data_IF_875354408919
#
_entry.id   IF_875354408919
#
_cell.length_a   1.000
_cell.length_b   1.000
_cell.length_c   1.000
_cell.angle_alpha   90.00
_cell.angle_beta   90.00
_cell.angle_gamma   90.00
#
_symmetry.space_group_name_H-M   'P 1'
#
loop_
_entity.id
_entity.type
_entity.pdbx_description
1 polymer ?
#
# COMPACT_ATOMS: atom_id res chain seq x y z
N UNK A 1 -12.96 -21.91 -6.25
CA UNK A 1 -12.91 -21.27 -4.96
C UNK A 1 -11.48 -20.61 -4.72
N UNK A 2 -11.18 -22.11 -3.98
CA UNK A 2 -9.38 -22.23 -3.44
C UNK A 2 -8.48 -21.53 -4.28
N UNK A 3 -8.90 -21.74 -5.88
CA UNK A 3 -7.76 -21.59 -6.77
C UNK A 3 -7.89 -19.99 -7.31
N UNK A 4 -9.23 -18.82 -6.89
CA UNK A 4 -9.40 -17.95 -7.04
C UNK A 4 -9.16 -17.10 -6.19
N UNK A 5 -9.09 -17.49 -4.64
CA UNK A 5 -8.49 -16.73 -3.28
C UNK A 5 -7.53 -16.62 -3.69
N UNK A 6 -6.43 -17.60 -4.03
CA UNK A 6 -5.54 -17.51 -3.98
C UNK A 6 -4.67 -16.91 -5.25
N UNK A 7 -5.29 -16.91 -6.15
CA UNK A 7 -5.02 -15.39 -7.22
C UNK A 7 -5.07 -14.21 -6.58
N UNK A 8 -5.96 -13.74 -5.98
CA UNK A 8 -6.44 -12.58 -5.52
C UNK A 8 -5.45 -12.03 -4.26
N UNK A 9 -4.76 -13.53 -3.66
CA UNK A 9 -4.08 -13.34 -2.38
C UNK A 9 -2.51 -13.16 -3.26
N UNK A 10 -1.90 -13.71 -4.44
CA UNK A 10 -0.65 -13.03 -4.94
C UNK A 10 -0.95 -11.83 -5.74
N UNK A 11 -2.21 -11.66 -6.27
CA UNK A 11 -1.79 -10.52 -6.48
C UNK A 11 -2.21 -9.06 -5.57
N UNK A 12 -2.52 -9.35 -4.34
CA UNK A 12 -2.45 -8.50 -3.45
C UNK A 12 -0.80 -8.65 -2.89
N UNK A 13 -0.25 -9.69 -2.82
CA UNK A 13 1.20 -9.70 -2.51
C UNK A 13 2.11 -8.56 -3.26
N UNK A 14 1.73 -9.14 -4.84
CA UNK A 14 2.47 -8.54 -6.01
C UNK A 14 2.19 -7.31 -6.15
N UNK A 15 0.60 -6.50 -5.40
CA UNK A 15 0.28 -5.01 -5.91
C UNK A 15 1.23 -4.45 -4.18
N UNK A 16 1.50 -4.98 -3.08
CA UNK A 16 1.87 -4.75 -1.92
C UNK A 16 3.37 -4.50 -2.39
N UNK A 17 4.33 -5.70 -2.99
CA UNK A 17 5.61 -5.19 -3.35
C UNK A 17 6.01 -3.96 -4.92
N UNK A 18 5.02 -3.94 -5.59
CA UNK A 18 5.23 -2.91 -6.34
C UNK A 18 4.97 -1.30 -5.81
N UNK A 19 4.08 -1.47 -4.88
CA UNK A 19 3.80 -0.11 -4.15
C UNK A 19 5.16 0.20 -3.67
N UNK A 20 5.87 -0.75 -2.66
CA UNK A 20 6.95 -0.61 -1.98
C UNK A 20 8.15 -0.44 -2.63
N UNK A 21 8.26 -1.16 -3.74
CA UNK A 21 9.49 -0.94 -4.84
C UNK A 21 9.49 -0.08 -5.76
N UNK A 22 8.15 0.34 -6.36
CA UNK A 22 8.43 1.16 -7.37
C UNK A 22 7.89 2.35 -7.26
N UNK A 23 7.38 2.54 -6.08
CA UNK A 23 6.36 3.84 -5.75
C UNK A 23 7.55 5.43 -4.91
N UNK A 24 8.12 4.73 -4.17
CA UNK A 24 9.17 5.68 -3.61
C UNK A 24 9.96 6.14 -4.20
N UNK A 25 11.30 4.96 -5.34
CA UNK A 25 11.89 6.02 -6.24
C UNK A 25 10.95 6.41 -7.40
N UNK A 26 9.62 5.95 -7.58
CA UNK A 26 9.03 6.95 -8.95
C UNK A 26 8.69 8.66 -7.92
N UNK A 27 8.43 8.21 -6.93
CA UNK A 27 7.61 9.83 -6.22
C UNK A 27 8.62 10.50 -6.20
N UNK A 28 9.73 9.79 -5.84
CA UNK A 28 11.37 10.44 -5.29
C UNK A 28 11.69 11.59 -6.67
N UNK A 29 11.47 10.53 -7.95
CA UNK A 29 11.93 11.24 -9.41
C UNK A 29 10.66 12.30 -9.84
N UNK A 30 9.79 12.15 -9.56
CA UNK A 30 8.46 12.78 -9.75
C UNK A 30 8.59 14.27 -9.25
N UNK A 31 8.83 14.14 -7.79
CA UNK A 31 8.67 15.22 -7.04
C UNK A 31 9.88 16.47 -7.52
N UNK A 32 11.14 15.62 -7.85
CA UNK A 32 12.28 15.97 -8.04
C UNK A 32 12.04 16.83 -9.30
N UNK A 33 11.38 16.10 -10.61
CA UNK A 33 11.40 16.89 -11.73
C UNK A 33 10.61 18.14 -11.65
N UNK A 34 9.58 18.15 -10.72
CA UNK A 34 8.48 18.96 -10.76
C UNK A 34 9.43 20.16 -9.73
N UNK A 35 10.27 19.85 -9.42
CA UNK A 35 11.02 20.60 -8.27
C UNK A 35 11.72 21.82 -9.38
N UNK A 36 12.20 20.80 -9.81
CA UNK A 36 13.35 21.45 -11.02
C UNK A 36 12.52 21.93 -12.28
N UNK A 37 11.44 21.75 -12.97
CA UNK A 37 11.01 22.01 -13.93
C UNK A 37 10.03 23.39 -13.90
N UNK A 38 9.16 23.13 -12.83
CA UNK A 38 8.24 24.62 -11.91
C UNK A 38 8.97 25.67 -11.44
N UNK A 39 10.17 25.85 -11.45
CA UNK A 39 11.13 26.26 -10.87
C UNK A 39 10.86 26.87 -9.32
N UNK A 40 9.89 25.83 -8.78
CA UNK A 40 8.95 25.85 -7.35
C UNK A 40 10.19 26.30 -6.30
N UNK A 41 10.59 27.55 -6.09
CA UNK A 41 11.43 27.63 -4.64
C UNK A 41 10.87 27.43 -3.72
N UNK A 42 9.63 27.54 -3.43
CA UNK A 42 8.96 27.60 -1.98
C UNK A 42 8.44 25.93 -1.80
N UNK A 43 9.24 25.65 -0.57
CA UNK A 43 9.49 23.90 -0.13
C UNK A 43 7.98 23.67 0.16
N UNK A 44 6.98 24.85 0.98
CA UNK A 44 6.06 24.57 1.38
C UNK A 44 4.37 23.92 0.33
N UNK A 45 5.16 24.58 -1.44
CA UNK A 45 4.06 24.16 -2.41
C UNK A 45 4.43 22.60 -2.82
N UNK A 46 5.71 22.53 -2.58
CA UNK A 46 6.21 20.93 -3.14
C UNK A 46 5.92 20.03 -1.80
N UNK A 47 5.69 20.14 -0.48
CA UNK A 47 4.98 19.44 0.41
C UNK A 47 3.29 19.57 0.10
N UNK A 48 3.20 20.51 -0.30
CA UNK A 48 1.30 20.15 -0.54
C UNK A 48 0.94 19.19 -1.59
N UNK A 49 1.92 19.32 -3.20
CA UNK A 49 1.96 18.42 -4.24
C UNK A 49 2.23 16.85 -3.50
N UNK A 50 3.66 17.11 -2.57
CA UNK A 50 3.23 15.55 -2.39
C UNK A 50 2.57 14.83 -1.37
N UNK A 51 1.73 15.62 -0.81
CA UNK A 51 0.61 15.05 0.43
C UNK A 51 -0.45 14.75 -0.92
N UNK A 52 -0.83 15.52 -1.51
CA UNK A 52 -2.11 15.84 -2.43
C UNK A 52 -1.71 14.30 -3.49
N UNK A 53 -0.74 13.95 -4.12
CA UNK A 53 -0.21 12.89 -4.78
C UNK A 53 -0.64 11.52 -4.41
N UNK A 54 -0.33 11.57 -2.85
CA UNK A 54 0.00 10.23 -1.99
C UNK A 54 -1.48 10.19 -2.00
N UNK A 55 -2.36 10.79 -1.42
CA UNK A 55 -3.82 10.71 -1.11
C UNK A 55 -4.59 9.76 -2.16
N UNK A 56 -4.55 9.59 -3.59
CA UNK A 56 -5.00 8.60 -4.60
C UNK A 56 -4.71 7.38 -4.50
N UNK A 57 -3.58 7.23 -4.48
CA UNK A 57 -2.50 5.95 -4.16
C UNK A 57 -2.88 5.41 -2.89
N UNK A 58 -3.05 6.30 -1.89
CA UNK A 58 -3.21 5.44 -0.30
C UNK A 58 -4.88 5.09 -0.77
N UNK A 59 -5.94 5.48 -0.84
CA UNK A 59 -7.09 5.28 -1.10
C UNK A 59 -7.24 3.95 -2.18
N UNK A 60 -6.69 4.15 -3.39
CA UNK A 60 -6.54 3.15 -3.96
C UNK A 60 -6.12 2.06 -3.46
N UNK A 61 -4.87 2.12 -2.81
CA UNK A 61 -4.22 0.67 -2.38
C UNK A 61 -5.66 0.35 -0.67
N UNK A 62 -6.02 1.14 -0.42
CA UNK A 62 -6.86 0.54 0.91
C UNK A 62 -7.87 0.03 -0.13
N UNK A 63 -8.25 0.13 -1.27
CA UNK A 63 -9.93 -0.20 -1.85
C UNK A 63 -9.45 -1.89 -2.12
N UNK A 64 -8.33 -2.27 -2.21
CA UNK A 64 -7.40 -3.53 -2.71
C UNK A 64 -7.42 -4.13 -1.50
N UNK A 65 -6.73 -3.61 -0.89
CA UNK A 65 -6.18 -4.21 0.88
C UNK A 65 -7.40 -5.06 1.22
N UNK A 66 -7.91 -5.91 0.36
CA UNK A 66 -9.40 -6.62 1.23
C UNK A 66 -9.06 -8.17 1.41
N UNK A 67 -8.39 -8.68 2.39
CA UNK A 67 -8.81 -10.26 2.12
C UNK A 67 -9.36 -11.17 1.65
N UNK A 68 -9.38 -11.75 0.83
CA UNK A 68 -10.04 -13.18 0.47
C UNK A 68 -11.04 -14.12 0.92
N UNK A 69 -10.26 -14.36 2.06
CA UNK A 69 -10.84 -15.13 2.92
C UNK A 69 -11.83 -14.93 3.86
N UNK A 70 -11.49 -13.43 4.49
CA UNK A 70 -12.24 -13.07 5.82
C UNK A 70 -12.76 -11.43 5.33
N UNK A 71 -12.59 -10.96 4.18
CA UNK A 71 -13.40 -9.91 3.48
C UNK A 71 -12.83 -8.52 4.64
N UNK A 72 -12.02 -8.54 5.55
CA UNK A 72 -11.64 -7.48 6.14
C UNK A 72 -10.35 -6.90 5.56
N UNK A 73 -9.27 -5.86 5.47
CA UNK A 73 -8.47 -5.15 5.36
C UNK A 73 -7.27 -6.30 6.05
N UNK A 74 -6.28 -6.92 4.61
CA UNK A 74 -5.23 -7.59 4.80
C UNK A 74 -4.02 -7.15 5.45
N UNK A 75 -3.67 -5.65 5.62
CA UNK A 75 -2.52 -5.11 5.94
C UNK A 75 -2.62 -3.95 6.91
N UNK A 76 -3.84 -3.36 6.80
CA UNK A 76 -3.50 -1.88 7.16
C UNK A 76 -4.48 -1.83 8.22
N UNK A 77 -6.02 -2.40 8.24
CA UNK A 77 -6.64 -2.51 9.18
C UNK A 77 -7.00 -3.45 10.02
N UNK A 78 -7.28 -3.35 11.63
CA UNK A 78 -7.87 -4.93 12.27
C UNK A 78 -9.42 -4.54 12.39
N UNK A 79 -10.06 -5.71 12.77
CA UNK A 79 -11.31 -6.00 12.68
C UNK A 79 -12.43 -4.64 12.94
N UNK A 80 -11.54 -4.47 14.86
CA UNK A 80 -11.80 -3.50 15.32
C UNK A 80 -11.20 -2.01 14.85
N UNK A 81 -11.22 -1.76 13.63
CA UNK A 81 -10.91 -0.64 13.07
C UNK A 81 -9.57 0.23 13.50
N UNK A 82 -8.78 -0.35 14.46
CA UNK A 82 -7.31 0.04 14.84
C UNK A 82 -6.23 0.04 13.85
N UNK A 83 -5.58 0.91 13.01
CA UNK A 83 -4.75 0.84 12.38
C UNK A 83 -3.53 0.36 12.72
N UNK A 84 -2.54 -0.45 12.25
CA UNK A 84 -1.75 -1.45 12.69
C UNK A 84 -0.45 -0.17 11.77
N UNK A 85 0.48 0.60 12.79
CA UNK A 85 1.14 1.24 12.41
C UNK A 85 2.55 0.73 12.40
N UNK A 86 2.64 -0.73 12.28
CA UNK A 86 4.28 -1.55 12.35
C UNK A 86 4.61 -1.52 11.25
N UNK A 87 5.81 -1.52 10.96
CA UNK A 87 6.98 -1.91 9.52
C UNK A 87 6.44 -3.25 9.67
N UNK A 88 5.73 -3.87 10.06
CA UNK A 88 5.57 -5.55 9.73
C UNK A 88 4.37 -5.41 8.49
N UNK A 89 3.59 -4.55 8.11
CA UNK A 89 3.19 -4.05 6.86
C UNK A 89 4.42 -4.36 5.28
N UNK A 90 5.97 -4.57 5.89
CA UNK A 90 6.85 -4.95 4.53
C UNK A 90 6.84 -6.52 4.88
N UNK A 91 6.86 -7.02 5.32
CA UNK A 91 7.52 -8.63 5.90
C UNK A 91 5.89 -9.42 5.76
N UNK A 92 5.04 -8.94 6.49
CA UNK A 92 3.58 -9.50 6.57
C UNK A 92 3.40 -10.02 4.86
N UNK A 93 3.02 -11.65 5.26
CA UNK A 93 2.64 -12.49 4.14
C UNK A 93 0.86 -13.14 4.65
N UNK A 94 1.08 -12.94 5.81
CA UNK A 94 -0.58 -13.27 6.91
C UNK A 94 -1.36 -12.59 6.83
N UNK A 95 -2.47 -12.35 6.69
CA UNK A 95 -3.64 -11.32 6.83
C UNK A 95 -4.06 -11.47 8.56
N UNK A 96 -3.83 -9.82 8.82
CA UNK A 96 -3.85 -9.19 10.50
C UNK A 96 -4.89 -9.95 11.08
N UNK A 97 -6.39 -10.25 10.36
CA UNK A 97 -7.46 -10.29 10.91
C UNK A 97 -8.03 -12.37 11.42
N UNK A 98 -6.94 -12.66 10.25
CA UNK A 98 -7.85 -13.88 9.87
C UNK A 98 -6.41 -14.99 9.57
N UNK A 99 -5.13 -14.36 10.06
CA UNK A 99 -4.25 -15.56 10.36
C UNK A 99 -3.64 -16.43 8.27
N UNK A 100 -4.51 -16.07 7.49
CA UNK A 100 -4.95 -17.12 6.78
C UNK A 100 -3.42 -15.90 5.41
N UNK A 101 -2.74 -16.71 4.68
CA UNK A 101 -3.03 -18.07 4.54
C UNK A 101 -2.42 -19.02 5.19
N UNK A 102 -2.64 -19.96 5.88
CA UNK A 102 -2.34 -21.20 6.67
C UNK A 102 -0.86 -21.82 5.99
N UNK A 103 -0.81 -22.11 4.93
CA UNK A 103 0.19 -22.57 4.35
C UNK A 103 1.67 -22.53 5.14
N UNK A 104 1.67 -23.49 5.97
CA UNK A 104 3.08 -23.62 6.51
C UNK A 104 4.46 -22.57 6.45
N UNK A 105 5.43 -21.99 6.82
CA UNK A 105 6.61 -21.13 6.87
C UNK A 105 7.57 -22.23 5.78
#
# INVERSE_FOLDING_TARGET
>A
MENDKQKQYESLLNLKSRIFNFYPPLFIITNWSLYHFLGIKSPLILFFIAILTQIPIDFWFRKKNICPWCGNSFFLFRKDGTQDISFKIFTQSKCINCGKPDDEP
#
